data_IF_834179927866
#
_entry.id   IF_834179927866
#
_cell.length_a   1.000
_cell.length_b   1.000
_cell.length_c   1.000
_cell.angle_alpha   90.00
_cell.angle_beta   90.00
_cell.angle_gamma   90.00
#
_symmetry.space_group_name_H-M   'P 1'
#
loop_
_entity.id
_entity.type
_entity.pdbx_description
1 polymer ?
#
# COMPACT_ATOMS: atom_id res chain seq x y z
N UNK A 1 5.74 -7.62 -24.60
CA UNK A 1 5.57 -9.10 -24.13
C UNK A 1 4.52 -9.85 -24.66
N UNK A 2 4.81 -11.06 -25.27
CA UNK A 2 4.04 -11.81 -26.25
C UNK A 2 2.67 -12.48 -25.35
N UNK A 3 1.65 -12.69 -25.71
CA UNK A 3 0.06 -12.76 -25.43
C UNK A 3 0.58 -14.25 -24.84
N UNK A 4 1.54 -15.23 -25.58
CA UNK A 4 1.89 -16.82 -25.65
C UNK A 4 2.17 -16.89 -24.04
N UNK A 5 3.77 -15.44 -23.58
CA UNK A 5 4.44 -15.76 -22.36
C UNK A 5 3.26 -15.31 -21.19
N UNK A 6 2.42 -14.76 -21.30
CA UNK A 6 1.79 -14.36 -20.13
C UNK A 6 0.52 -15.08 -20.08
N UNK A 7 0.28 -16.22 -21.22
CA UNK A 7 -0.59 -17.38 -20.92
C UNK A 7 0.25 -18.41 -19.96
N UNK A 8 1.33 -18.42 -20.54
CA UNK A 8 1.98 -19.64 -19.52
C UNK A 8 2.55 -19.32 -18.66
N UNK A 9 2.83 -18.22 -18.17
CA UNK A 9 2.41 -17.75 -16.84
C UNK A 9 1.30 -17.61 -15.53
N UNK A 10 0.21 -17.45 -16.38
CA UNK A 10 -0.76 -17.53 -15.49
C UNK A 10 -1.06 -18.92 -15.25
N UNK A 11 -0.74 -19.71 -16.41
CA UNK A 11 -1.05 -21.23 -16.00
C UNK A 11 -0.13 -21.81 -15.15
N UNK A 12 0.95 -20.69 -15.11
CA UNK A 12 2.49 -21.26 -14.03
C UNK A 12 1.72 -21.20 -12.90
N UNK A 13 1.30 -20.11 -12.43
CA UNK A 13 0.60 -19.65 -11.32
C UNK A 13 -0.67 -20.54 -10.92
N UNK A 14 -2.05 -21.04 -11.73
CA UNK A 14 -2.89 -21.53 -11.50
C UNK A 14 -2.57 -23.19 -11.14
N UNK A 15 -1.51 -23.57 -11.42
CA UNK A 15 -1.08 -25.25 -11.79
C UNK A 15 -0.70 -25.31 -10.49
N UNK A 16 0.58 -24.43 -9.81
CA UNK A 16 0.86 -24.04 -8.60
C UNK A 16 -0.31 -23.92 -7.34
N UNK A 17 -1.21 -22.87 -7.72
CA UNK A 17 -2.38 -23.07 -6.39
C UNK A 17 -3.02 -24.47 -6.46
N UNK A 18 -3.11 -25.26 -8.03
CA UNK A 18 -3.83 -26.52 -7.63
C UNK A 18 -3.02 -28.11 -7.39
N UNK A 19 -1.69 -27.79 -7.81
CA UNK A 19 -0.86 -28.79 -7.13
C UNK A 19 0.00 -28.38 -5.71
N UNK A 20 -0.46 -27.84 -4.63
CA UNK A 20 0.18 -27.62 -3.30
C UNK A 20 -0.94 -27.37 -2.33
N UNK A 21 -1.31 -27.77 -1.46
CA UNK A 21 -1.48 -27.84 0.23
C UNK A 21 -0.85 -25.97 0.16
N UNK A 22 -1.72 -25.24 0.25
CA UNK A 22 -1.23 -23.91 0.56
C UNK A 22 -1.26 -23.71 2.12
N UNK A 23 -0.53 -22.90 2.36
CA UNK A 23 -0.59 -22.56 3.76
C UNK A 23 -1.24 -21.28 4.23
N UNK A 24 -2.31 -21.14 4.86
CA UNK A 24 -2.61 -20.03 5.56
C UNK A 24 -2.03 -19.33 5.93
N UNK A 25 -1.47 -18.33 5.87
CA UNK A 25 -0.56 -17.31 6.10
C UNK A 25 -1.42 -16.27 7.85
N UNK A 26 -0.56 -16.77 8.92
CA UNK A 26 -1.10 -16.18 9.78
C UNK A 26 -0.84 -15.14 9.94
N UNK A 27 -2.14 -13.96 11.10
CA UNK A 27 -2.58 -12.79 10.68
C UNK A 27 -1.18 -12.15 10.96
N UNK A 28 0.10 -12.64 11.64
CA UNK A 28 1.05 -12.02 12.34
C UNK A 28 1.97 -11.72 10.92
N UNK A 29 2.15 -12.63 9.78
CA UNK A 29 2.74 -12.33 8.64
C UNK A 29 2.22 -11.11 8.27
N UNK A 30 0.96 -11.13 7.65
CA UNK A 30 0.42 -10.37 7.17
C UNK A 30 0.67 -8.75 7.57
N UNK A 31 0.35 -8.79 8.86
CA UNK A 31 0.13 -7.65 9.65
C UNK A 31 1.97 -6.70 9.50
N UNK A 32 2.96 -8.03 9.55
CA UNK A 32 4.49 -7.72 9.56
C UNK A 32 4.84 -6.79 8.32
N UNK A 33 4.14 -7.36 6.93
CA UNK A 33 4.18 -6.70 5.89
C UNK A 33 3.85 -5.20 6.00
N UNK A 34 2.36 -5.58 5.95
CA UNK A 34 1.74 -3.90 6.21
C UNK A 34 2.58 -3.11 7.24
N UNK A 35 2.49 -2.81 8.31
CA UNK A 35 3.44 -2.43 9.39
C UNK A 35 4.78 -1.69 8.47
N UNK A 36 5.36 -2.93 8.17
CA UNK A 36 6.78 -2.87 7.66
C UNK A 36 6.69 -1.72 6.28
N UNK A 37 5.92 -1.26 5.63
CA UNK A 37 4.91 -0.40 4.94
C UNK A 37 4.86 1.14 5.64
N UNK A 38 3.75 0.72 6.59
CA UNK A 38 3.65 2.13 7.48
C UNK A 38 4.92 2.56 8.15
N UNK A 39 5.58 2.31 9.10
CA UNK A 39 6.32 2.40 8.87
C UNK A 39 7.48 3.90 8.42
N UNK A 40 7.46 3.68 7.44
CA UNK A 40 8.17 5.07 6.04
C UNK A 40 7.15 6.62 6.64
N UNK A 41 5.45 6.06 6.05
CA UNK A 41 4.35 7.49 6.34
C UNK A 41 4.81 8.07 7.81
N UNK A 42 4.72 7.32 8.82
CA UNK A 42 5.11 7.37 10.00
C UNK A 42 5.49 8.07 10.84
N UNK A 43 7.30 7.57 9.75
CA UNK A 43 9.03 8.15 10.01
C UNK A 43 8.55 9.49 9.21
N UNK A 44 7.98 9.89 8.02
CA UNK A 44 7.50 11.15 7.16
C UNK A 44 6.13 12.25 7.86
N UNK A 45 6.02 11.43 8.96
CA UNK A 45 5.34 12.75 9.99
C UNK A 45 5.73 12.80 11.02
N UNK A 46 7.05 12.39 11.51
CA UNK A 46 7.72 12.49 12.59
C UNK A 46 8.74 13.33 12.59
N UNK A 47 9.07 13.46 11.14
CA UNK A 47 9.70 14.44 10.38
C UNK A 47 9.09 16.14 10.15
N UNK A 48 8.04 15.59 9.87
CA UNK A 48 7.14 16.70 9.88
C UNK A 48 6.60 17.56 11.51
N UNK A 49 6.83 16.72 11.94
CA UNK A 49 5.90 17.41 13.24
C UNK A 49 7.24 18.08 14.10
N UNK A 50 8.86 17.21 14.25
CA UNK A 50 9.63 17.95 14.54
C UNK A 50 10.66 19.00 13.89
N UNK A 51 10.11 19.23 12.19
CA UNK A 51 10.25 20.40 11.37
C UNK A 51 9.27 21.80 11.80
N UNK A 52 7.92 21.31 12.22
CA UNK A 52 7.06 22.50 12.24
C UNK A 52 7.25 22.86 14.10
N UNK A 53 8.19 22.30 15.33
CA UNK A 53 8.52 22.63 16.27
C UNK A 53 9.74 23.68 16.05
N UNK A 54 10.81 22.77 14.75
CA UNK A 54 11.88 23.94 14.87
C UNK A 54 11.24 25.42 14.25
N UNK A 55 10.70 24.88 13.45
CA UNK A 55 10.45 26.11 12.45
C UNK A 55 9.43 27.37 13.51
N UNK A 56 8.53 26.95 14.11
CA UNK A 56 7.59 27.86 14.81
C UNK A 56 8.33 28.07 16.07
N UNK A 57 9.50 27.84 16.66
CA UNK A 57 10.06 27.99 18.08
C UNK A 57 9.70 29.40 18.84
N UNK A 58 8.76 29.84 19.54
CA UNK A 58 8.44 31.07 20.04
C UNK A 58 9.73 31.11 21.56
N UNK A 59 10.46 32.04 21.20
CA UNK A 59 11.06 32.02 22.70
C UNK A 59 10.69 32.59 23.90
N UNK A 60 10.85 32.07 25.36
CA UNK A 60 10.34 32.61 26.42
C UNK A 60 9.76 31.80 27.29
N UNK A 61 9.25 30.55 26.78
CA UNK A 61 7.98 29.78 27.30
C UNK A 61 8.17 28.53 26.83
N UNK A 62 8.72 27.31 27.75
CA UNK A 62 9.37 25.91 27.19
C UNK A 62 7.85 25.11 27.34
N UNK A 63 7.16 25.43 28.59
CA UNK A 63 5.87 24.90 28.90
C UNK A 63 5.15 24.96 27.90
N UNK A 64 4.47 25.81 27.43
CA UNK A 64 3.77 26.44 26.46
C UNK A 64 3.60 25.72 24.88
N UNK A 65 5.17 25.39 24.76
CA UNK A 65 5.74 24.67 23.21
C UNK A 65 6.00 23.62 23.81
N UNK A 66 5.69 22.44 24.55
CA UNK A 66 5.68 21.56 24.79
C UNK A 66 4.50 21.16 24.76
N UNK A 67 3.67 21.82 25.52
CA UNK A 67 1.91 21.91 25.16
C UNK A 67 1.41 21.62 23.54
N UNK A 68 2.18 22.74 23.00
CA UNK A 68 2.02 22.58 21.17
C UNK A 68 2.74 21.36 20.72
N UNK A 69 3.66 20.73 20.78
CA UNK A 69 3.76 20.05 20.58
C UNK A 69 2.76 19.18 20.64
N UNK A 70 2.75 18.00 22.14
CA UNK A 70 1.78 17.47 22.49
C UNK A 70 0.39 17.48 21.64
N UNK A 71 -0.23 18.49 21.53
CA UNK A 71 -1.39 18.47 21.22
C UNK A 71 -1.49 18.04 19.49
N UNK A 72 -0.29 18.54 18.84
CA UNK A 72 -0.11 18.61 17.51
C UNK A 72 0.38 16.92 17.12
N UNK A 73 0.68 16.39 18.14
CA UNK A 73 1.57 15.03 17.94
C UNK A 73 0.09 14.05 18.25
N UNK A 74 -0.86 14.40 19.07
CA UNK A 74 -2.35 13.51 18.97
C UNK A 74 -3.43 14.41 18.04
N UNK A 75 -2.91 15.28 17.67
CA UNK A 75 -3.87 15.15 16.35
C UNK A 75 -3.78 14.75 15.49
N UNK A 76 -1.99 14.70 15.10
CA UNK A 76 -1.61 13.90 14.18
C UNK A 76 -1.98 12.39 14.25
N UNK A 77 -1.92 11.81 15.64
CA UNK A 77 -1.76 10.87 15.70
C UNK A 77 -3.42 10.34 14.96
N UNK A 78 -4.24 10.82 15.06
CA UNK A 78 -5.67 10.54 15.09
C UNK A 78 -5.59 10.78 13.50
N UNK A 79 -5.15 11.55 12.86
CA UNK A 79 -5.70 11.29 11.22
C UNK A 79 -4.87 10.43 10.77
N UNK A 80 -3.65 9.98 10.97
CA UNK A 80 -2.91 8.76 10.54
C UNK A 80 -2.99 7.71 11.57
N UNK A 81 -4.00 6.93 12.54
CA UNK A 81 -4.69 6.32 13.26
C UNK A 81 -5.52 5.80 11.68
N UNK A 82 -6.51 6.80 11.54
CA UNK A 82 -7.61 6.90 10.37
C UNK A 82 -7.16 6.49 8.89
N UNK A 83 -5.78 6.63 8.36
CA UNK A 83 -5.10 6.38 7.10
C UNK A 83 -4.52 4.78 7.76
N UNK A 84 -4.03 4.59 8.49
CA UNK A 84 -3.49 3.29 8.88
C UNK A 84 -4.72 2.39 8.76
N UNK A 85 -5.79 2.66 9.41
CA UNK A 85 -6.95 1.56 9.25
C UNK A 85 -7.42 1.08 7.98
N UNK A 86 -7.78 2.65 6.97
CA UNK A 86 -8.08 2.12 5.68
C UNK A 86 -7.07 1.43 4.96
N UNK A 87 -5.53 1.85 5.32
CA UNK A 87 -4.28 1.57 4.39
C UNK A 87 -4.78 -0.30 4.95
N UNK A 88 -4.86 -0.49 5.97
CA UNK A 88 -4.88 -2.07 6.46
C UNK A 88 -5.47 -2.42 5.72
N UNK A 89 -6.77 -2.14 6.00
CA UNK A 89 -8.14 -2.82 5.27
C UNK A 89 -8.24 -2.88 3.76
N UNK A 90 -7.41 -1.59 2.73
CA UNK A 90 -7.18 -2.08 1.85
C UNK A 90 -6.25 -3.31 1.17
N UNK A 91 -5.32 -3.45 1.85
CA UNK A 91 -3.84 -4.14 1.63
C UNK A 91 -3.50 -5.62 2.15
N UNK A 92 -4.96 -6.03 3.13
CA UNK A 92 -4.51 -7.31 3.89
C UNK A 92 -4.96 -8.62 3.18
N UNK A 93 -6.26 -8.57 1.99
CA UNK A 93 -6.55 -8.90 1.29
C UNK A 93 -5.59 -9.35 0.11
N UNK A 94 -4.80 -8.44 0.02
CA UNK A 94 -3.80 -8.76 -1.22
C UNK A 94 -2.68 -9.40 -0.73
N UNK A 95 -2.11 -8.55 0.40
CA UNK A 95 -1.06 -9.40 0.98
C UNK A 95 -1.29 -10.96 1.63
N UNK A 96 -2.60 -11.48 1.82
CA UNK A 96 -2.77 -12.67 2.48
C UNK A 96 -2.74 -13.37 0.81
N UNK A 97 -3.47 -13.08 0.28
CA UNK A 97 -2.95 -13.73 -1.24
C UNK A 97 -1.94 -13.77 -2.25
N UNK A 98 -1.00 -12.91 -1.85
CA UNK A 98 0.39 -12.60 -1.84
C UNK A 98 1.33 -13.66 -1.48
N UNK A 99 0.91 -13.83 0.22
CA UNK A 99 1.55 -14.99 1.00
C UNK A 99 0.76 -16.44 0.51
N UNK A 100 -0.11 -16.89 0.57
CA UNK A 100 -0.39 -17.91 -0.26
C UNK A 100 -0.02 -18.13 -1.44
N UNK A 101 0.59 -17.67 -2.23
CA UNK A 101 1.57 -18.18 -3.67
C UNK A 101 2.49 -18.76 -2.95
N UNK A 102 3.09 -19.98 -3.58
CA UNK A 102 4.96 -20.36 -3.69
C UNK A 102 5.79 -19.68 -4.12
N UNK A 103 6.61 -20.04 -3.79
CA UNK A 103 7.89 -19.17 -3.13
C UNK A 103 8.36 -19.02 -4.96
N UNK A 104 8.51 -20.06 -5.56
CA UNK A 104 8.59 -20.28 -6.89
C UNK A 104 8.11 -19.37 -7.50
N UNK A 105 6.59 -19.29 -7.67
CA UNK A 105 5.64 -18.31 -8.00
C UNK A 105 6.00 -17.04 -7.61
N UNK A 106 6.48 -16.77 -6.31
CA UNK A 106 6.85 -15.41 -5.72
C UNK A 106 7.66 -14.79 -6.50
N UNK A 107 8.75 -15.74 -7.01
CA UNK A 107 10.47 -15.62 -7.41
C UNK A 107 10.40 -15.26 -9.53
N UNK A 108 9.79 -16.01 -9.70
CA UNK A 108 9.91 -16.34 -10.87
C UNK A 108 9.04 -16.02 -11.74
N UNK A 109 7.61 -15.97 -11.32
CA UNK A 109 6.65 -15.33 -11.98
C UNK A 109 6.99 -14.01 -12.55
N UNK A 110 6.18 -13.23 -13.64
CA UNK A 110 6.40 -12.44 -14.86
C UNK A 110 5.24 -11.55 -14.46
N UNK A 111 3.97 -12.08 -14.33
CA UNK A 111 3.13 -10.79 -13.86
C UNK A 111 2.98 -10.52 -12.30
N UNK A 112 3.49 -11.81 -11.66
CA UNK A 112 3.57 -10.94 -10.21
C UNK A 112 4.81 -9.74 -9.97
N UNK A 113 6.19 -9.92 -11.20
CA UNK A 113 6.70 -9.18 -11.09
C UNK A 113 6.54 -7.44 -11.74
N UNK A 114 5.64 -7.56 -12.62
CA UNK A 114 4.61 -6.64 -13.39
C UNK A 114 4.62 -5.61 -12.22
N UNK A 115 3.39 -6.89 -11.24
CA UNK A 115 2.64 -5.89 -10.33
C UNK A 115 3.42 -4.99 -9.09
N UNK A 116 4.39 -5.92 -9.12
CA UNK A 116 5.40 -5.94 -7.88
C UNK A 116 6.23 -4.25 -8.20
N UNK A 117 6.42 -4.28 -9.55
CA UNK A 117 6.70 -2.77 -9.80
C UNK A 117 6.03 -2.08 -10.24
N UNK A 118 4.90 -2.30 -10.35
CA UNK A 118 3.57 -1.20 -10.56
C UNK A 118 3.38 -0.90 -8.65
N UNK A 119 3.70 -1.62 -7.91
CA UNK A 119 2.67 -0.67 -6.46
C UNK A 119 4.61 -0.58 -6.10
N UNK A 120 5.75 -0.76 -6.60
CA UNK A 120 7.01 0.08 -6.15
C UNK A 120 6.64 1.31 -6.55
N UNK A 121 6.49 1.56 -8.01
CA UNK A 121 6.41 2.88 -8.53
C UNK A 121 5.46 3.54 -7.71
N UNK A 122 4.07 3.31 -7.74
CA UNK A 122 3.53 3.97 -7.02
C UNK A 122 3.45 4.13 -5.36
N UNK A 123 3.95 3.29 -5.08
CA UNK A 123 4.47 3.74 -3.31
C UNK A 123 5.59 4.74 -3.02
N UNK A 124 6.51 4.62 -4.55
CA UNK A 124 7.60 5.91 -4.46
C UNK A 124 7.06 6.96 -4.99
N UNK A 125 5.70 6.88 -5.55
CA UNK A 125 5.06 8.28 -6.03
C UNK A 125 4.36 9.08 -4.86
N UNK A 126 3.68 8.41 -4.36
CA UNK A 126 3.23 8.23 -2.78
C UNK A 126 3.83 9.50 -1.87
N UNK A 127 5.50 8.56 -1.86
CA UNK A 127 6.21 9.16 -0.49
C UNK A 127 6.77 10.61 -1.42
N UNK A 128 6.85 10.86 -2.38
CA UNK A 128 7.12 11.92 -3.14
C UNK A 128 6.11 13.12 -2.77
N UNK A 129 4.81 12.79 -3.45
CA UNK A 129 3.96 13.52 -3.32
C UNK A 129 3.79 14.10 -1.88
N UNK A 130 3.53 13.21 -0.55
CA UNK A 130 3.33 13.24 0.48
C UNK A 130 4.28 14.01 1.07
N UNK A 131 5.37 14.20 0.74
CA UNK A 131 6.78 14.61 1.12
C UNK A 131 6.45 16.31 0.67
N UNK A 132 5.89 16.75 -0.73
CA UNK A 132 5.80 17.80 -1.14
C UNK A 132 4.53 18.81 -0.26
N UNK A 133 3.87 18.04 -0.42
CA UNK A 133 2.34 18.60 0.56
C UNK A 133 2.78 18.52 2.13
N UNK A 134 3.53 18.09 2.81
CA UNK A 134 3.95 18.17 3.97
C UNK A 134 5.05 19.44 4.01
N UNK A 135 5.69 19.83 3.22
CA UNK A 135 6.39 21.18 3.03
C UNK A 135 5.12 22.31 2.65
N UNK A 136 3.98 21.61 2.08
CA UNK A 136 3.38 22.95 1.79
C UNK A 136 2.06 23.06 3.20
N UNK A 137 1.93 22.27 3.73
CA UNK A 137 1.19 22.68 5.18
C UNK A 137 2.14 22.82 6.15
N UNK A 138 3.49 22.52 5.82
CA UNK A 138 4.23 23.37 6.89
C UNK A 138 4.62 24.86 6.76
N UNK A 139 4.79 25.39 5.47
CA UNK A 139 4.73 26.70 5.12
C UNK A 139 3.20 27.44 5.72
N UNK A 140 2.26 26.35 5.17
CA UNK A 140 0.85 27.23 5.58
C UNK A 140 0.38 27.26 6.97
N UNK A 141 1.03 26.81 8.23
CA UNK A 141 1.42 27.27 9.80
C UNK A 141 1.15 25.75 10.05
N UNK A 142 1.62 25.49 11.31
CA UNK A 142 1.79 24.55 12.46
C UNK A 142 0.69 23.95 12.64
N UNK A 143 -0.24 23.94 12.77
CA UNK A 143 -1.82 23.02 12.95
C UNK A 143 -1.68 22.20 11.75
N UNK A 144 -1.56 22.75 10.67
CA UNK A 144 -1.58 22.07 9.60
C UNK A 144 -1.06 20.96 8.88
N UNK A 145 0.36 20.43 9.35
CA UNK A 145 1.04 19.75 9.77
C UNK A 145 0.40 18.37 10.38
N UNK A 146 -0.57 18.66 11.05
CA UNK A 146 -1.56 17.34 11.87
C UNK A 146 -2.33 17.02 10.50
N UNK A 147 -2.51 17.44 9.38
CA UNK A 147 -3.47 17.20 8.33
C UNK A 147 -3.03 16.19 7.28
N UNK A 148 -1.38 16.20 7.43
CA UNK A 148 -0.43 15.07 6.27
C UNK A 148 -1.09 13.67 6.62
N UNK A 149 -1.74 13.05 7.43
CA UNK A 149 -2.66 11.78 7.49
C UNK A 149 -3.92 11.77 6.50
N UNK A 150 -4.55 12.99 6.42
CA UNK A 150 -5.67 13.07 5.09
C UNK A 150 -4.80 13.05 4.05
N UNK A 151 -3.87 13.89 3.68
CA UNK A 151 -3.29 13.75 2.68
C UNK A 151 -2.80 12.33 2.00
N UNK A 152 -2.17 11.26 3.14
CA UNK A 152 -2.20 10.74 2.91
C UNK A 152 -3.06 9.21 2.40
N UNK A 153 -4.17 9.65 3.08
CA UNK A 153 -5.55 9.41 2.96
C UNK A 153 -5.97 9.47 0.86
N UNK A 154 -5.99 10.60 0.78
CA UNK A 154 -6.65 11.29 -0.06
C UNK A 154 -5.96 10.55 -1.44
N UNK A 155 -4.18 10.70 -1.48
CA UNK A 155 -2.91 10.14 -2.22
C UNK A 155 -3.18 9.03 -2.23
N UNK A 156 -3.21 7.67 -1.37
CA UNK A 156 -3.47 6.43 -1.38
C UNK A 156 -4.84 6.34 -2.48
N UNK A 157 -5.80 6.91 -2.56
CA UNK A 157 -7.18 6.25 -2.83
C UNK A 157 -6.82 6.58 -4.45
N UNK A 158 -5.96 7.74 -4.70
CA UNK A 158 -6.01 7.88 -6.07
C UNK A 158 -4.90 7.24 -6.88
N UNK A 159 -3.84 6.99 -5.84
CA UNK A 159 -2.78 6.08 -6.19
C UNK A 159 -3.60 4.66 -6.30
N UNK A 160 -4.26 3.99 -5.82
CA UNK A 160 -5.11 2.43 -6.16
C UNK A 160 -5.96 2.45 -7.14
N UNK A 161 -6.56 3.87 -7.67
CA UNK A 161 -7.81 3.82 -8.67
C UNK A 161 -6.37 3.82 -9.74
N UNK A 162 -5.41 4.22 -9.75
CA UNK A 162 -4.45 4.64 -11.25
C UNK A 162 -4.14 3.21 -10.90
N UNK A 163 -3.60 2.22 -10.22
CA UNK A 163 -3.44 0.67 -10.42
C UNK A 163 -4.27 -0.24 -10.76
N UNK A 164 -5.20 0.29 -10.09
CA UNK A 164 -6.97 -0.62 -10.76
C UNK A 164 -6.96 -0.32 -12.32
N UNK A 165 -6.90 0.83 -12.72
CA UNK A 165 -6.56 1.02 -13.89
C UNK A 165 -5.93 0.67 -15.40
N UNK A 166 -4.01 1.25 -14.67
CA UNK A 166 -3.71 0.51 -15.12
C UNK A 166 -3.26 -0.86 -15.44
N UNK A 167 -3.71 -1.82 -14.31
CA UNK A 167 -3.79 -3.46 -14.12
C UNK A 167 -5.41 -3.87 -14.97
N UNK A 168 -6.12 -2.87 -15.06
CA UNK A 168 -7.19 -3.41 -16.18
C UNK A 168 -7.09 -3.58 -17.51
N UNK A 169 -5.99 -2.97 -18.05
CA UNK A 169 -5.11 -2.82 -19.75
C UNK A 169 -4.68 -4.60 -19.60
N UNK A 170 -4.40 -5.23 -18.81
CA UNK A 170 -4.00 -6.73 -18.85
C UNK A 170 -4.97 -7.45 -18.44
N UNK A 171 -6.22 -7.15 -18.42
CA UNK A 171 -7.36 -7.71 -17.94
C UNK A 171 -8.56 -7.59 -19.16
N UNK A 172 -7.88 -8.08 -20.31
CA UNK A 172 -8.62 -7.75 -21.65
C UNK A 172 -9.61 -8.92 -21.57
N UNK A 173 -10.70 -8.75 -22.46
CA UNK A 173 -11.78 -9.36 -22.75
C UNK A 173 -11.42 -11.10 -22.65
N UNK A 174 -10.38 -11.23 -23.48
CA UNK A 174 -9.83 -12.43 -24.02
C UNK A 174 -9.08 -13.13 -23.12
N UNK A 175 -8.63 -12.30 -21.77
CA UNK A 175 -7.67 -12.89 -20.64
C UNK A 175 -9.17 -13.29 -19.71
N UNK A 176 -9.97 -12.55 -19.37
CA UNK A 176 -10.72 -12.63 -18.76
C UNK A 176 -11.81 -14.23 -19.07
N UNK A 177 -11.96 -14.13 -20.34
CA UNK A 177 -12.36 -15.19 -21.07
C UNK A 177 -11.96 -16.91 -20.49
N UNK A 178 -10.83 -16.79 -21.05
CA UNK A 178 -9.42 -17.86 -20.45
C UNK A 178 -9.62 -18.17 -19.17
N UNK A 179 -9.56 -16.90 -18.37
CA UNK A 179 -9.93 -17.20 -16.59
C UNK A 179 -11.26 -17.66 -16.07
N UNK A 180 -12.62 -17.05 -17.11
CA UNK A 180 -13.73 -18.13 -16.73
C UNK A 180 -13.71 -19.30 -17.24
N UNK A 181 -13.29 -19.76 -18.21
CA UNK A 181 -13.13 -21.22 -18.42
C UNK A 181 -11.80 -21.94 -17.83
N UNK A 182 -11.05 -21.63 -17.22
CA UNK A 182 -10.27 -22.06 -16.46
C UNK A 182 -10.99 -22.23 -14.80
N UNK A 183 -11.81 -21.02 -14.42
CA UNK A 183 -12.50 -21.64 -13.42
C UNK A 183 -13.82 -22.52 -13.66
N UNK A 184 -14.39 -22.32 -14.74
CA UNK A 184 -15.37 -23.39 -15.21
C UNK A 184 -14.68 -25.04 -15.28
N UNK A 185 -13.56 -25.22 -15.64
CA UNK A 185 -13.00 -26.53 -15.36
C UNK A 185 -12.10 -26.61 -13.64
N UNK A 186 -12.07 -25.91 -12.96
CA UNK A 186 -11.73 -26.12 -11.42
C UNK A 186 -13.42 -26.33 -11.01
N UNK A 187 -14.52 -25.65 -11.28
CA UNK A 187 -15.69 -25.87 -10.54
C UNK A 187 -16.14 -27.11 -10.99
N UNK A 188 -16.12 -27.49 -12.41
CA UNK A 188 -16.21 -28.68 -12.94
C UNK A 188 -15.41 -30.16 -12.09
N UNK A 189 -14.79 -29.82 -10.93
CA UNK A 189 -13.62 -31.17 -10.88
C UNK A 189 -14.60 -31.34 -9.32
N UNK A 190 -14.96 -32.55 -9.59
CA UNK A 190 -15.78 -33.52 -8.86
C UNK A 190 -15.59 -33.42 -7.63
N UNK A 191 -16.28 -33.35 -6.64
CA UNK A 191 -15.56 -33.57 -5.27
C UNK A 191 -15.39 -35.05 -4.62
#
# INVERSE_FOLDING_TARGET
MKRSELETDASFILASMNGRDYEIPTNKMIMSIIFGRLKYVYFLQIIFVVLSFVIYKEPGDLDYQFKKIIYLSLLSCVTMAFFSLVFIAATYSNVCMFLTLGDDVRRDSILLKIVKNKILFYTRLLLIVNSLVGCVLLWAGEPFVAGLGFSWFATFIVSMLFLQGSLSRYMTPAVVSSLSKVKELLSASPK
#
